data_IF_824999785855
#
_entry.id   IF_824999785855
#
_cell.length_a   1.000
_cell.length_b   1.000
_cell.length_c   1.000
_cell.angle_alpha   90.00
_cell.angle_beta   90.00
_cell.angle_gamma   90.00
#
_symmetry.space_group_name_H-M   'P 1'
#
loop_
_entity.id
_entity.type
_entity.pdbx_description
1 polymer ?
#
# COMPACT_ATOMS: atom_id res chain seq x y z
N UNK A 1 9.02 -7.78 18.49
CA UNK A 1 9.28 -9.60 18.23
C UNK A 1 8.30 -9.59 17.08
N UNK A 2 8.74 -10.28 15.53
CA UNK A 2 7.73 -10.55 14.84
C UNK A 2 7.79 -12.35 15.09
N UNK A 3 6.36 -12.63 14.88
CA UNK A 3 5.80 -13.87 14.88
C UNK A 3 5.03 -14.29 13.54
N UNK A 4 4.78 -15.44 13.13
CA UNK A 4 4.13 -16.25 11.99
C UNK A 4 2.54 -15.74 11.91
N UNK A 5 2.02 -15.94 11.31
CA UNK A 5 0.25 -15.33 10.95
C UNK A 5 -0.38 -15.92 12.02
N UNK A 6 0.13 -17.46 12.62
CA UNK A 6 -0.25 -17.88 13.43
C UNK A 6 0.42 -17.58 15.17
N UNK A 7 0.43 -16.55 15.30
CA UNK A 7 1.13 -16.25 16.22
C UNK A 7 2.81 -16.53 17.36
N UNK A 8 3.63 -17.70 16.50
CA UNK A 8 4.61 -18.50 16.86
C UNK A 8 5.51 -17.39 16.55
N UNK A 9 6.80 -17.79 17.75
CA UNK A 9 8.03 -16.93 16.97
C UNK A 9 8.21 -17.37 16.32
N UNK A 10 8.80 -16.32 15.07
CA UNK A 10 9.85 -16.53 14.01
C UNK A 10 11.08 -17.14 14.48
N UNK A 11 11.54 -18.51 14.02
CA UNK A 11 12.77 -18.96 13.93
C UNK A 11 13.62 -20.03 13.23
N UNK A 12 14.79 -19.63 12.82
CA UNK A 12 15.24 -20.83 12.18
C UNK A 12 15.08 -22.29 12.05
N UNK A 13 15.08 -22.71 13.83
CA UNK A 13 14.98 -24.09 14.47
C UNK A 13 13.49 -24.27 13.96
N UNK A 14 12.77 -23.93 13.25
CA UNK A 14 11.18 -23.95 13.25
C UNK A 14 10.84 -23.80 11.63
N UNK A 15 11.15 -23.47 11.47
CA UNK A 15 11.41 -22.88 9.70
C UNK A 15 10.46 -22.27 9.29
N UNK A 16 9.77 -21.70 9.78
CA UNK A 16 8.87 -20.54 9.52
C UNK A 16 9.23 -19.31 9.30
N UNK A 17 10.68 -19.14 9.44
CA UNK A 17 10.82 -17.74 8.78
C UNK A 17 10.86 -17.63 7.44
N UNK A 18 10.26 -16.23 7.30
CA UNK A 18 10.10 -15.54 5.71
C UNK A 18 10.95 -15.04 5.32
N UNK A 19 12.09 -15.10 4.18
CA UNK A 19 12.55 -14.12 3.72
C UNK A 19 11.99 -12.60 3.32
N UNK A 20 12.56 -11.87 3.88
CA UNK A 20 12.21 -10.42 3.36
C UNK A 20 12.32 -10.45 2.21
N UNK A 21 13.03 -11.10 1.34
CA UNK A 21 13.74 -10.84 -0.47
C UNK A 21 12.67 -12.23 -1.19
N UNK A 22 11.87 -13.24 -0.50
CA UNK A 22 11.03 -14.09 -1.23
C UNK A 22 9.43 -13.31 -1.38
N UNK A 23 9.59 -12.30 -0.44
CA UNK A 23 8.17 -11.35 -0.33
C UNK A 23 8.58 -10.18 -1.17
N UNK A 24 9.69 -9.72 -1.59
CA UNK A 24 9.64 -8.77 -1.96
C UNK A 24 9.93 -9.44 -3.71
N UNK A 25 10.33 -10.72 -4.47
CA UNK A 25 10.60 -10.70 -5.21
C UNK A 25 9.60 -11.97 -5.79
N UNK A 26 8.89 -12.59 -4.83
CA UNK A 26 8.30 -13.39 -4.76
C UNK A 26 8.90 -14.78 -5.10
N UNK A 27 8.58 -15.90 -4.76
CA UNK A 27 8.48 -17.47 -4.63
C UNK A 27 7.72 -18.65 -4.66
N UNK A 28 7.87 -19.67 -5.54
CA UNK A 28 7.03 -20.99 -5.76
C UNK A 28 6.97 -21.90 -4.12
N UNK A 29 5.90 -22.30 -4.26
CA UNK A 29 6.21 -23.49 -3.00
C UNK A 29 7.26 -24.73 -2.90
N UNK A 30 7.62 -24.98 -4.49
CA UNK A 30 8.77 -25.58 -4.40
C UNK A 30 10.23 -25.40 -3.74
N UNK A 31 9.98 -23.91 -4.15
CA UNK A 31 11.38 -23.09 -3.86
C UNK A 31 11.40 -22.58 -2.61
N UNK A 32 9.67 -22.72 -1.96
CA UNK A 32 10.15 -22.43 -0.09
C UNK A 32 10.80 -23.87 0.33
N UNK A 33 10.32 -25.21 -0.55
CA UNK A 33 10.24 -26.50 0.55
C UNK A 33 11.72 -26.53 -0.02
N UNK A 34 11.81 -26.34 -0.95
CA UNK A 34 13.67 -26.53 -1.36
C UNK A 34 14.38 -25.90 -0.56
N UNK A 35 14.13 -24.50 -0.03
CA UNK A 35 15.23 -23.77 0.83
C UNK A 35 15.14 -24.53 2.63
N UNK A 36 14.26 -24.90 2.86
CA UNK A 36 13.89 -25.86 4.25
C UNK A 36 14.62 -27.07 3.87
N UNK A 37 14.42 -27.63 2.78
CA UNK A 37 15.33 -29.17 2.67
C UNK A 37 17.22 -28.77 2.69
N UNK A 38 17.13 -27.48 2.29
CA UNK A 38 19.12 -27.10 2.20
C UNK A 38 19.23 -26.74 3.66
N UNK A 39 18.53 -26.39 4.67
CA UNK A 39 18.94 -25.86 6.16
C UNK A 39 18.95 -27.21 7.31
N UNK A 40 19.79 -26.31 8.28
CA UNK A 40 20.12 -27.64 8.97
C UNK A 40 18.69 -27.84 10.02
N UNK A 41 17.23 -28.20 9.82
CA UNK A 41 16.14 -28.55 10.48
C UNK A 41 15.66 -30.06 10.76
N UNK A 42 15.25 -30.01 11.97
CA UNK A 42 14.70 -31.28 12.64
C UNK A 42 13.59 -31.79 11.19
N UNK A 43 13.72 -33.23 11.38
CA UNK A 43 13.05 -34.01 10.56
C UNK A 43 12.00 -33.61 10.84
N UNK A 44 11.25 -33.60 11.91
CA UNK A 44 9.80 -33.44 12.43
C UNK A 44 9.86 -31.71 12.29
N UNK A 45 10.23 -30.85 12.46
CA UNK A 45 9.99 -29.66 12.50
C UNK A 45 9.83 -29.26 10.89
N UNK A 46 10.75 -29.80 9.87
CA UNK A 46 10.55 -29.43 8.40
C UNK A 46 9.17 -30.60 7.83
N UNK A 47 9.00 -31.59 8.16
CA UNK A 47 7.46 -31.69 8.07
C UNK A 47 6.16 -30.69 8.52
N UNK A 48 6.19 -30.47 9.52
CA UNK A 48 5.52 -29.71 10.19
C UNK A 48 5.87 -27.95 9.30
N UNK A 49 6.71 -27.67 8.88
CA UNK A 49 6.87 -26.24 8.04
C UNK A 49 6.73 -26.53 6.47
N UNK A 50 6.82 -27.62 5.89
CA UNK A 50 6.21 -27.76 4.79
C UNK A 50 4.73 -27.90 4.10
N UNK A 51 4.06 -28.79 5.65
CA UNK A 51 2.40 -28.38 5.94
C UNK A 51 2.08 -27.29 6.24
N UNK A 52 2.61 -26.20 6.83
CA UNK A 52 2.55 -24.85 7.05
C UNK A 52 2.39 -24.21 5.68
N UNK A 53 3.82 -24.06 4.88
CA UNK A 53 3.67 -23.43 3.81
C UNK A 53 2.24 -23.64 3.12
N UNK A 54 2.25 -24.52 2.76
CA UNK A 54 1.26 -25.43 1.63
C UNK A 54 0.12 -24.95 1.90
N UNK A 55 -0.63 -24.86 3.12
CA UNK A 55 -1.74 -23.99 4.16
C UNK A 55 -1.39 -22.34 3.73
N UNK A 56 -0.42 -22.14 4.19
CA UNK A 56 -0.18 -20.21 3.68
C UNK A 56 0.06 -20.04 2.77
N UNK A 57 0.65 -20.87 2.15
CA UNK A 57 1.61 -20.20 0.42
C UNK A 57 1.02 -21.05 -0.54
N UNK A 58 -0.32 -21.73 -0.66
CA UNK A 58 -0.30 -22.88 -1.59
C UNK A 58 0.22 -22.53 -3.18
N UNK A 59 0.16 -21.38 -3.88
CA UNK A 59 0.57 -21.29 -5.10
C UNK A 59 1.93 -20.27 -4.53
N UNK A 60 2.92 -20.54 -3.48
CA UNK A 60 3.99 -19.88 -3.16
C UNK A 60 3.81 -18.50 -2.76
N UNK A 61 4.99 -17.63 -2.27
CA UNK A 61 4.35 -15.90 -1.53
C UNK A 61 4.73 -15.40 -3.15
N UNK A 62 3.72 -14.71 -3.50
CA UNK A 62 3.55 -13.69 -4.56
C UNK A 62 5.01 -12.79 -4.71
N UNK A 63 5.09 -12.49 -5.93
CA UNK A 63 6.04 -11.05 -5.40
C UNK A 63 4.86 -9.62 -4.89
N UNK A 64 5.61 -9.12 -3.73
CA UNK A 64 4.98 -7.79 -3.12
C UNK A 64 5.92 -6.83 -3.75
N UNK A 65 7.12 -6.54 -3.85
CA UNK A 65 7.68 -5.28 -3.76
C UNK A 65 7.98 -5.08 -2.50
N UNK A 66 9.44 -4.21 -2.75
CA UNK A 66 9.73 -3.67 -1.48
C UNK A 66 8.70 -2.43 -0.67
N UNK A 67 7.93 -1.34 -1.45
CA UNK A 67 7.07 -0.60 -0.96
C UNK A 67 5.87 -1.45 -0.06
N UNK A 68 5.02 -2.54 -0.75
CA UNK A 68 4.07 -3.14 -0.21
C UNK A 68 4.67 -3.77 1.46
N UNK A 69 5.92 -4.02 0.96
CA UNK A 69 6.19 -4.95 2.93
C UNK A 69 6.49 -3.62 3.64
N UNK A 70 7.30 -2.48 3.28
CA UNK A 70 7.52 -1.56 4.15
C UNK A 70 6.52 -1.10 4.94
N UNK A 71 5.52 -0.92 3.73
CA UNK A 71 4.23 0.08 3.97
C UNK A 71 3.44 -0.83 5.08
N UNK A 72 3.36 -2.32 4.80
CA UNK A 72 3.02 -3.26 5.96
C UNK A 72 3.26 -3.50 7.17
N UNK A 73 4.66 -3.24 7.11
CA UNK A 73 5.27 -3.27 8.57
C UNK A 73 5.36 -1.98 9.11
N UNK A 74 5.31 -0.60 8.86
CA UNK A 74 4.89 0.56 9.40
C UNK A 74 3.52 0.02 9.75
N UNK A 75 2.33 -0.11 9.03
CA UNK A 75 1.12 -0.53 9.68
C UNK A 75 0.99 -1.41 10.80
N UNK A 76 1.94 -2.65 11.21
CA UNK A 76 2.28 -3.23 11.99
C UNK A 76 2.60 -2.15 13.64
N UNK A 77 3.19 -1.14 13.62
CA UNK A 77 3.51 -0.49 14.32
C UNK A 77 2.98 0.34 15.93
N UNK A 78 1.55 -0.15 14.80
CA UNK A 78 0.41 0.35 16.25
C UNK A 78 0.23 -1.05 17.24
N UNK A 79 0.57 -1.94 17.12
CA UNK A 79 0.33 -3.66 17.53
C UNK A 79 1.29 -3.76 18.76
N UNK A 80 0.91 -4.21 20.09
CA UNK A 80 1.79 -4.38 20.92
C UNK A 80 3.13 -4.98 20.33
N UNK A 81 4.33 -4.98 21.40
CA UNK A 81 5.41 -5.71 20.38
C UNK A 81 5.65 -7.08 20.24
N UNK A 82 4.20 -7.45 19.91
CA UNK A 82 4.56 -9.10 19.20
C UNK A 82 3.39 -8.96 17.98
N UNK A 83 4.47 -8.67 17.02
CA UNK A 83 3.54 -8.47 15.99
C UNK A 83 3.32 -10.02 14.70
N UNK A 84 2.53 -9.84 14.32
CA UNK A 84 1.78 -11.35 13.57
C UNK A 84 2.22 -11.17 11.98
N UNK A 85 3.51 -11.27 11.13
CA UNK A 85 3.02 -10.96 10.09
C UNK A 85 2.37 -11.83 9.04
N UNK A 86 1.21 -11.25 8.08
CA UNK A 86 0.24 -11.84 7.12
C UNK A 86 0.94 -11.39 5.99
N UNK A 87 1.34 -12.42 5.15
CA UNK A 87 1.59 -12.12 3.82
C UNK A 87 0.54 -11.51 3.05
N UNK A 88 -0.61 -12.15 3.25
CA UNK A 88 -2.14 -11.69 2.45
C UNK A 88 -2.12 -9.95 2.87
N UNK A 89 -1.85 -9.39 4.19
CA UNK A 89 -1.49 -8.41 4.30
C UNK A 89 -0.59 -7.16 3.47
N UNK A 90 0.62 -7.63 3.12
CA UNK A 90 1.40 -6.89 1.89
C UNK A 90 1.03 -7.35 0.71
N UNK A 91 0.71 -8.83 0.50
CA UNK A 91 -0.50 -8.42 -0.70
C UNK A 91 -1.48 -7.16 -0.82
N UNK A 92 -2.27 -7.13 -0.03
CA UNK A 92 -3.39 -6.13 0.18
C UNK A 92 -2.71 -4.56 0.02
N UNK A 93 -1.27 -4.30 0.37
CA UNK A 93 -0.19 -3.19 0.26
C UNK A 93 -0.44 -3.35 -1.16
N UNK A 94 0.08 -4.18 -1.84
CA UNK A 94 0.97 -4.51 -3.32
C UNK A 94 -0.56 -3.90 -4.24
N UNK A 95 -1.24 -4.35 -4.20
CA UNK A 95 -3.01 -3.74 -4.69
C UNK A 95 -2.64 -2.64 -4.68
N UNK A 96 -2.96 -1.85 -3.21
CA UNK A 96 -2.49 -0.48 -2.82
C UNK A 96 -1.69 0.25 -3.85
N UNK A 97 -0.40 -0.21 -3.77
CA UNK A 97 0.74 0.51 -4.92
C UNK A 97 0.07 0.44 -6.11
N UNK A 98 -0.53 -0.43 -6.64
CA UNK A 98 -0.81 -0.36 -8.35
C UNK A 98 -1.76 0.75 -7.85
N UNK A 99 -2.90 0.78 -7.33
CA UNK A 99 -3.55 1.76 -7.04
C UNK A 99 -2.97 3.04 -6.97
N UNK A 100 -2.55 3.44 -6.28
CA UNK A 100 -1.42 4.49 -6.40
C UNK A 100 -1.21 5.00 -7.93
N UNK A 101 -0.60 3.75 -8.35
CA UNK A 101 0.24 4.01 -9.88
C UNK A 101 -0.76 4.59 -11.00
N UNK A 102 -2.14 3.95 -10.94
CA UNK A 102 -3.05 3.75 -11.88
C UNK A 102 -3.48 5.22 -11.42
N UNK A 103 -3.76 6.17 -10.47
CA UNK A 103 -4.08 7.21 -10.36
C UNK A 103 -3.23 8.19 -10.49
N UNK A 104 -1.93 7.99 -10.30
CA UNK A 104 -0.74 9.25 -11.04
C UNK A 104 -0.81 9.04 -12.01
N UNK A 105 -1.08 7.40 -12.89
CA UNK A 105 -0.80 7.44 -14.41
C UNK A 105 -2.24 8.22 -15.36
N UNK A 106 -3.59 7.95 -14.33
CA UNK A 106 -4.55 8.53 -14.77
C UNK A 106 -4.17 10.27 -15.05
N UNK A 107 -4.19 10.85 -13.96
CA UNK A 107 -3.71 12.43 -13.71
C UNK A 107 -2.82 12.81 -14.88
N UNK A 108 -1.97 12.29 -15.08
CA UNK A 108 -0.67 12.83 -16.14
C UNK A 108 -1.05 12.64 -17.23
N UNK A 109 -1.72 11.80 -17.61
CA UNK A 109 -2.98 11.43 -18.84
C UNK A 109 -3.54 12.56 -19.13
N UNK A 110 -4.56 12.74 -18.17
CA UNK A 110 -5.37 14.15 -18.55
C UNK A 110 -4.01 15.92 -18.57
N UNK A 111 -3.14 15.22 -17.93
CA UNK A 111 -1.90 16.49 -18.32
C UNK A 111 -1.53 16.74 -19.96
N UNK A 112 -1.28 17.67 -20.68
CA UNK A 112 -0.92 17.81 -21.92
C UNK A 112 0.45 17.56 -22.15
N UNK A 113 1.38 17.29 -23.20
CA UNK A 113 2.58 17.31 -23.05
C UNK A 113 3.47 18.51 -22.67
N UNK A 114 3.05 19.84 -22.75
CA UNK A 114 3.36 21.11 -22.35
C UNK A 114 2.62 21.72 -20.97
N UNK A 115 2.01 20.89 -20.19
CA UNK A 115 1.22 21.38 -18.67
C UNK A 115 2.60 21.90 -18.04
N UNK A 116 2.64 22.91 -17.99
CA UNK A 116 3.29 24.11 -16.90
C UNK A 116 2.55 24.26 -15.24
N UNK A 117 2.66 23.56 -14.32
CA UNK A 117 1.34 23.89 -13.02
C UNK A 117 1.75 25.27 -12.77
N UNK A 118 1.24 25.86 -12.74
CA UNK A 118 0.98 27.76 -12.15
C UNK A 118 1.33 27.41 -10.60
N UNK A 119 2.52 28.70 -11.28
CA UNK A 119 3.49 29.24 -9.71
C UNK A 119 2.76 29.39 -8.49
N UNK A 120 1.41 29.93 -9.06
CA UNK A 120 0.66 29.83 -7.79
C UNK A 120 -0.70 29.17 -8.04
N UNK A 121 -1.70 28.54 -7.05
CA UNK A 121 -3.05 28.62 -7.33
C UNK A 121 -3.85 29.22 -6.02
N UNK A 122 -4.89 30.02 -6.53
CA UNK A 122 -5.99 30.36 -5.69
C UNK A 122 -6.87 29.53 -5.28
N UNK A 123 -7.37 29.14 -4.38
CA UNK A 123 -8.17 28.08 -4.21
C UNK A 123 -9.17 28.77 -4.43
N UNK A 124 -9.88 29.79 -4.18
CA UNK A 124 -11.09 30.59 -3.99
C UNK A 124 -11.67 30.33 -5.85
N UNK A 125 -10.64 30.45 -6.31
CA UNK A 125 -11.10 30.56 -7.77
C UNK A 125 -11.23 28.97 -8.66
N UNK A 126 -11.41 27.94 -7.60
CA UNK A 126 -10.88 26.52 -8.05
C UNK A 126 -12.56 26.25 -8.01
N UNK A 127 -12.81 25.09 -8.64
CA UNK A 127 -14.24 24.59 -8.41
C UNK A 127 -14.20 23.99 -7.07
N UNK A 128 -16.15 23.72 -6.69
CA UNK A 128 -16.12 23.11 -5.11
C UNK A 128 -15.28 21.60 -4.96
N UNK A 129 -15.40 20.78 -5.78
CA UNK A 129 -14.58 19.53 -6.13
C UNK A 129 -13.57 19.70 -5.78
N UNK A 130 -12.44 20.33 -6.30
CA UNK A 130 -11.02 20.57 -6.04
C UNK A 130 -10.64 21.98 -4.75
N UNK A 131 -11.36 22.94 -4.11
CA UNK A 131 -11.83 23.17 -2.78
C UNK A 131 -11.92 22.30 -2.02
N UNK A 132 -12.60 21.02 -1.85
CA UNK A 132 -12.85 19.91 -1.23
C UNK A 132 -11.52 19.11 -0.80
N UNK A 133 -11.46 18.80 -2.14
CA UNK A 133 -10.23 17.75 -2.18
C UNK A 133 -8.97 18.68 -1.40
N UNK A 134 -8.68 19.56 -1.74
CA UNK A 134 -7.63 20.37 -1.24
C UNK A 134 -7.66 20.78 0.76
N UNK A 135 -9.34 20.89 0.85
CA UNK A 135 -9.50 21.39 2.08
C UNK A 135 -8.89 19.61 3.00
N UNK A 136 -9.44 18.61 2.22
CA UNK A 136 -9.59 17.44 3.10
C UNK A 136 -7.76 16.79 3.03
N UNK A 137 -7.22 17.36 1.70
CA UNK A 137 -5.89 16.96 1.98
C UNK A 137 -4.47 17.85 2.85
N UNK A 138 -5.39 18.98 3.18
CA UNK A 138 -4.99 19.71 4.59
C UNK A 138 -4.77 19.27 5.82
N UNK A 139 -5.92 18.42 6.21
CA UNK A 139 -6.60 17.96 7.26
C UNK A 139 -5.35 16.52 7.70
N UNK A 140 -5.27 15.93 6.38
CA UNK A 140 -4.33 14.69 6.29
C UNK A 140 -2.82 15.05 6.47
N UNK A 141 -2.63 16.21 5.88
CA UNK A 141 -1.24 16.70 6.00
C UNK A 141 -0.38 16.97 7.54
N UNK A 142 -2.15 17.64 7.92
CA UNK A 142 -1.90 18.24 9.63
C UNK A 142 -1.55 16.78 10.57
N UNK A 143 -2.63 15.84 10.74
CA UNK A 143 -2.52 14.95 11.05
C UNK A 143 -1.29 13.48 11.00
N UNK A 144 -0.95 13.56 9.69
CA UNK A 144 0.28 12.60 9.19
C UNK A 144 1.61 13.21 10.28
N UNK A 145 1.70 14.54 9.85
CA UNK A 145 2.98 15.66 10.56
C UNK A 145 2.90 15.18 12.10
N UNK A 146 1.58 15.43 12.92
CA UNK A 146 1.78 15.38 14.02
C UNK A 146 1.60 13.72 14.65
N UNK A 147 1.41 12.98 13.93
CA UNK A 147 2.07 11.50 14.30
C UNK A 147 3.07 11.00 13.93
N UNK A 148 3.92 11.51 12.63
CA UNK A 148 5.36 11.44 12.54
C UNK A 148 5.87 12.47 14.20
N UNK A 149 5.40 13.26 14.23
CA UNK A 149 6.42 14.33 15.49
C UNK A 149 6.04 13.29 16.68
N UNK A 150 4.75 12.60 16.81
CA UNK A 150 4.60 11.60 18.35
C UNK A 150 5.45 10.37 18.08
N UNK A 151 6.15 10.24 16.80
CA UNK A 151 6.30 8.67 16.48
C UNK A 151 5.65 7.59 16.28
N UNK A 152 4.36 7.92 16.03
CA UNK A 152 2.92 7.13 15.48
C UNK A 152 2.96 6.49 14.34
N UNK A 153 4.09 5.68 13.71
CA UNK A 153 4.16 5.97 12.32
C UNK A 153 3.18 5.26 11.69
N UNK A 154 2.40 4.44 12.43
CA UNK A 154 1.46 2.96 12.18
C UNK A 154 0.28 3.98 11.99
N UNK A 155 -0.44 5.33 12.53
CA UNK A 155 -1.08 6.44 12.68
C UNK A 155 -0.49 7.47 11.52
N UNK A 156 0.24 7.72 10.92
CA UNK A 156 0.76 8.39 9.61
C UNK A 156 0.27 7.64 8.62
N UNK A 157 0.62 5.82 8.44
CA UNK A 157 0.45 5.36 7.61
C UNK A 157 -1.18 5.17 7.08
N UNK A 158 -2.05 5.11 8.46
CA UNK A 158 -2.51 4.75 8.37
C UNK A 158 -4.07 5.96 7.38
N UNK A 159 -3.33 7.08 7.61
CA UNK A 159 -3.92 8.92 7.46
C UNK A 159 -3.54 8.50 5.29
N UNK A 160 -2.26 8.72 5.71
CA UNK A 160 -2.08 8.41 4.42
C UNK A 160 -3.00 7.54 3.34
N UNK A 161 -2.52 6.25 3.67
CA UNK A 161 -3.68 4.93 2.92
C UNK A 161 -5.05 5.75 3.12
N UNK A 162 -5.47 6.55 4.03
CA UNK A 162 -7.23 6.85 3.95
C UNK A 162 -7.39 7.97 2.97
N UNK A 163 -7.10 8.73 2.90
CA UNK A 163 -6.67 9.88 2.29
C UNK A 163 -6.95 9.46 0.72
N UNK A 164 -5.28 8.84 0.19
CA UNK A 164 -5.39 8.05 -1.24
C UNK A 164 -6.71 7.27 -1.12
N UNK A 165 -6.98 6.23 -0.40
CA UNK A 165 -7.55 5.35 -0.96
C UNK A 165 -9.20 5.56 -1.01
N UNK A 166 -9.58 6.52 -0.08
CA UNK A 166 -11.50 6.86 0.41
C UNK A 166 -11.29 8.23 -0.26
N UNK A 167 -10.53 8.76 -0.20
CA UNK A 167 -10.99 10.32 -0.70
C UNK A 167 -10.08 10.73 -1.99
N UNK A 168 -9.26 10.52 -2.61
CA UNK A 168 -8.76 10.66 -4.03
C UNK A 168 -9.28 9.79 -4.83
N UNK A 169 -8.87 8.62 -4.57
CA UNK A 169 -9.66 7.43 -5.37
C UNK A 169 -10.90 6.87 -5.57
N UNK A 170 -11.50 6.72 -4.65
CA UNK A 170 -13.03 6.50 -4.43
C UNK A 170 -13.65 7.47 -4.98
N UNK A 171 -13.33 8.44 -4.44
CA UNK A 171 -14.37 9.32 -4.47
C UNK A 171 -13.69 10.80 -5.42
N UNK A 172 -13.08 11.85 -5.45
CA UNK A 172 -12.09 12.77 -6.19
C UNK A 172 -12.06 12.54 -7.53
N UNK A 173 -11.31 11.36 -7.85
CA UNK A 173 -10.94 10.76 -9.04
C UNK A 173 -12.48 10.38 -9.66
N UNK A 174 -13.08 9.86 -9.04
CA UNK A 174 -14.54 9.21 -9.95
C UNK A 174 -15.37 10.36 -10.09
N UNK A 175 -15.85 11.34 -9.35
CA UNK A 175 -16.20 12.84 -9.59
C UNK A 175 -15.64 13.74 -10.61
N UNK A 176 -14.36 13.48 -11.18
CA UNK A 176 -13.82 14.68 -12.20
C UNK A 176 -13.70 13.89 -13.57
N UNK A 177 -13.64 12.30 -13.64
CA UNK A 177 -14.23 11.82 -14.61
C UNK A 177 -14.72 12.40 -15.86
N UNK A 178 -16.20 12.65 -15.18
CA UNK A 178 -16.95 13.29 -16.54
C UNK A 178 -16.10 14.78 -16.52
N UNK A 179 -15.39 15.71 -16.25
CA UNK A 179 -14.84 16.12 -16.70
C UNK A 179 -14.16 16.03 -18.08
N UNK A 180 -13.70 15.27 -18.26
CA UNK A 180 -12.69 14.57 -19.07
C UNK A 180 -13.16 13.74 -20.24
N UNK A 181 -14.90 13.55 -20.21
CA UNK A 181 -15.62 12.79 -21.08
C UNK A 181 -16.76 13.69 -21.62
N UNK A 182 -16.46 13.94 -22.99
CA UNK A 182 -17.41 14.56 -23.77
C UNK A 182 -17.10 16.33 -23.67
N UNK A 183 -18.27 16.65 -24.57
CA UNK A 183 -18.40 18.37 -25.13
C UNK A 183 -19.12 18.87 -24.05
N UNK A 184 -19.55 18.29 -22.79
CA UNK A 184 -20.85 19.18 -21.92
C UNK A 184 -20.49 20.56 -21.96
N UNK A 185 -21.01 21.41 -22.15
CA UNK A 185 -21.28 22.79 -22.20
C UNK A 185 -21.31 22.87 -20.04
N UNK A 186 -21.90 22.18 -19.24
CA UNK A 186 -21.85 22.11 -18.03
C UNK A 186 -20.64 22.42 -17.33
N UNK A 187 -19.27 21.84 -17.88
CA UNK A 187 -18.29 21.71 -17.39
C UNK A 187 -16.71 22.51 -18.08
N UNK A 188 -17.17 23.43 -18.81
CA UNK A 188 -16.64 23.96 -20.10
C UNK A 188 -15.75 25.42 -19.10
N UNK A 189 -16.27 25.87 -18.70
CA UNK A 189 -15.91 26.76 -17.67
C UNK A 189 -14.80 26.33 -16.03
N UNK A 190 -14.95 24.54 -15.99
CA UNK A 190 -14.26 24.41 -14.83
C UNK A 190 -13.08 23.93 -15.72
N UNK A 191 -12.98 23.33 -16.65
CA UNK A 191 -12.13 22.75 -18.16
C UNK A 191 -11.32 24.35 -18.54
N UNK A 192 -11.56 25.07 -18.26
CA UNK A 192 -10.49 26.21 -18.76
C UNK A 192 -10.05 27.20 -16.99
N UNK A 193 -10.09 26.49 -16.19
CA UNK A 193 -9.64 26.83 -15.05
C UNK A 193 -8.54 25.67 -14.59
N UNK A 194 -8.87 24.77 -14.68
CA UNK A 194 -7.72 23.52 -14.63
C UNK A 194 -6.64 23.45 -15.16
#
# INVERSE_FOLDING_TARGET
MIRDAHGRKMSMSLGNVIDPLEVINGISLEGLHKRLEEGNLDPKELTVAKEGHGKDFPNGIPECGTDALRFALISYTAQSDKINLDIQRVVGYRQWCNKLWNAVRFAISKFGNDYVPPANVNPDKLPFSCQWILSLLSKAISKTITALELYELSNAASTVYSWWQYQLCDVFIEAIKPFFTGNDPEFESARSSA
#
